data_IF_162661958017
#
_entry.id   IF_162661958017
#
_cell.length_a   1.000
_cell.length_b   1.000
_cell.length_c   1.000
_cell.angle_alpha   90.00
_cell.angle_beta   90.00
_cell.angle_gamma   90.00
#
_symmetry.space_group_name_H-M   'P 1'
#
loop_
_entity.id
_entity.type
_entity.pdbx_description
1 polymer ?
#
# COMPACT_ATOMS: atom_id res chain seq x y z
N UNK A 1 60.37 25.22 31.14
CA UNK A 1 60.47 24.74 29.87
C UNK A 1 59.65 23.10 30.01
N UNK A 2 59.19 22.40 30.58
CA UNK A 2 58.29 21.49 30.79
C UNK A 2 56.79 21.41 29.94
N UNK A 3 56.49 22.76 30.30
CA UNK A 3 55.24 22.84 29.90
C UNK A 3 54.87 23.02 28.60
N UNK A 4 55.77 23.78 28.07
CA UNK A 4 56.07 24.48 26.65
C UNK A 4 55.89 23.44 25.81
N UNK A 5 56.49 22.61 26.50
CA UNK A 5 57.20 20.97 25.50
C UNK A 5 55.85 19.91 25.64
N UNK A 6 55.09 20.51 26.41
CA UNK A 6 54.33 19.50 26.66
C UNK A 6 52.85 19.85 25.84
N UNK A 7 52.78 21.44 25.72
CA UNK A 7 51.87 22.37 24.73
C UNK A 7 52.22 21.99 23.30
N UNK A 8 53.20 22.32 22.89
CA UNK A 8 53.95 21.93 21.24
C UNK A 8 53.52 20.42 21.35
N UNK A 9 53.90 19.54 21.84
CA UNK A 9 53.36 17.73 21.59
C UNK A 9 52.27 17.34 21.47
N UNK A 10 51.31 18.55 22.55
CA UNK A 10 49.52 18.38 22.46
C UNK A 10 49.26 18.86 20.96
N UNK A 11 49.47 20.20 20.13
CA UNK A 11 49.30 20.36 19.33
C UNK A 11 49.66 19.85 17.73
N UNK A 12 50.52 19.31 17.82
CA UNK A 12 51.17 18.71 16.80
C UNK A 12 50.33 17.18 16.97
N UNK A 13 50.05 16.35 18.07
CA UNK A 13 49.55 15.99 17.79
C UNK A 13 48.13 15.62 17.68
N UNK A 14 47.63 17.08 17.84
CA UNK A 14 46.00 17.26 17.55
C UNK A 14 46.05 17.57 16.14
N UNK A 15 47.16 18.21 15.66
CA UNK A 15 47.19 18.34 13.76
C UNK A 15 47.67 17.25 12.89
N UNK A 16 47.90 15.90 13.60
CA UNK A 16 48.38 14.87 12.81
C UNK A 16 47.17 14.34 13.07
N UNK A 17 46.24 14.13 13.93
CA UNK A 17 45.35 13.23 14.50
C UNK A 17 44.23 13.83 13.63
N UNK A 18 43.86 15.47 12.94
CA UNK A 18 42.90 16.08 12.00
C UNK A 18 43.14 15.47 11.13
N UNK A 19 44.81 15.92 10.79
CA UNK A 19 44.92 15.52 9.23
C UNK A 19 44.53 13.56 9.04
N UNK A 20 44.91 12.82 9.82
CA UNK A 20 44.83 11.70 9.41
C UNK A 20 43.17 11.33 8.91
N UNK A 21 42.16 12.21 10.28
CA UNK A 21 40.88 12.30 10.18
C UNK A 21 40.20 12.56 8.54
N UNK A 22 40.94 13.77 8.82
CA UNK A 22 40.26 14.41 7.56
C UNK A 22 40.90 13.62 5.77
N UNK A 23 41.83 12.68 6.13
CA UNK A 23 41.99 11.93 4.67
C UNK A 23 41.17 10.56 5.22
N UNK A 24 41.28 9.56 6.26
CA UNK A 24 41.02 8.72 6.12
C UNK A 24 39.90 8.28 7.19
N UNK A 25 39.09 8.98 7.67
CA UNK A 25 37.67 8.94 8.22
C UNK A 25 36.97 8.39 7.54
N UNK A 26 36.45 8.70 6.53
CA UNK A 26 35.66 7.88 6.00
C UNK A 26 35.69 6.94 5.17
N UNK A 27 36.99 6.57 5.12
CA UNK A 27 37.62 5.57 4.35
C UNK A 27 37.19 4.25 5.32
N UNK A 28 37.25 2.76 4.19
CA UNK A 28 36.70 1.53 4.91
C UNK A 28 35.66 1.37 5.82
N UNK A 29 34.62 2.46 5.77
CA UNK A 29 33.07 2.38 6.57
C UNK A 29 32.57 1.48 5.81
N UNK A 30 31.51 0.73 6.45
CA UNK A 30 30.52 0.06 5.67
C UNK A 30 29.27 0.00 6.50
N UNK A 31 28.25 1.00 6.35
CA UNK A 31 26.81 1.40 6.85
C UNK A 31 25.97 0.34 5.70
N UNK A 32 25.03 -0.22 6.32
CA UNK A 32 24.32 -1.02 5.76
C UNK A 32 22.99 -0.86 6.37
N UNK A 33 21.80 -0.71 6.22
CA UNK A 33 20.05 -0.12 6.70
C UNK A 33 19.53 -0.81 5.95
N UNK A 34 18.29 -1.74 6.91
CA UNK A 34 17.51 -2.51 6.27
C UNK A 34 16.37 -3.21 7.08
N UNK A 35 14.98 -2.97 6.74
CA UNK A 35 13.70 -3.33 7.47
C UNK A 35 13.67 -4.93 7.91
N UNK A 36 13.24 -5.14 9.13
CA UNK A 36 12.86 -6.32 9.48
C UNK A 36 12.10 -6.87 7.91
N UNK A 37 10.96 -6.30 8.36
CA UNK A 37 10.10 -6.51 6.96
C UNK A 37 10.26 -5.68 5.59
N UNK A 38 9.77 -6.40 4.24
CA UNK A 38 9.53 -5.62 2.88
C UNK A 38 8.04 -4.74 2.79
N UNK A 39 7.27 -5.46 3.51
CA UNK A 39 5.70 -4.42 3.50
C UNK A 39 5.07 -4.89 5.20
N UNK A 40 4.77 -4.26 5.04
CA UNK A 40 3.94 -3.88 6.56
C UNK A 40 2.60 -2.69 6.82
N UNK A 41 1.55 -3.31 7.54
CA UNK A 41 0.00 -2.36 7.53
C UNK A 41 0.47 -1.06 8.18
N UNK A 42 -0.19 -0.41 7.84
CA UNK A 42 -0.91 1.02 8.69
C UNK A 42 -0.59 0.67 10.04
N UNK A 43 -0.20 1.36 10.53
CA UNK A 43 -0.83 1.28 12.26
C UNK A 43 0.45 0.21 13.01
N UNK A 44 1.27 -0.86 12.13
CA UNK A 44 1.94 -1.59 12.49
C UNK A 44 3.35 -1.25 12.94
N UNK A 45 3.99 -2.15 13.60
CA UNK A 45 5.56 -1.40 13.91
C UNK A 45 6.52 -2.45 13.19
N UNK A 46 7.57 -1.77 12.81
CA UNK A 46 8.60 -2.86 12.41
C UNK A 46 10.31 -2.24 12.32
N UNK A 47 10.91 -3.25 12.78
CA UNK A 47 12.65 -3.21 13.39
C UNK A 47 13.43 -2.25 11.83
N UNK A 48 13.83 -1.22 12.07
CA UNK A 48 14.77 -0.59 11.36
C UNK A 48 16.42 -1.45 11.80
N UNK A 49 16.91 -1.79 10.91
CA UNK A 49 18.26 -2.48 11.90
C UNK A 49 18.93 -1.78 10.76
N UNK A 50 19.99 -1.43 11.29
CA UNK A 50 21.65 -0.36 11.15
C UNK A 50 22.89 -1.47 11.61
N UNK A 51 23.45 -1.52 10.52
CA UNK A 51 25.29 -2.23 10.95
C UNK A 51 25.97 -1.02 10.16
N UNK A 52 26.61 -0.42 10.99
CA UNK A 52 28.01 0.29 10.86
C UNK A 52 29.02 -0.89 11.16
N UNK A 53 30.13 -0.34 10.31
CA UNK A 53 31.22 -1.30 10.33
C UNK A 53 32.64 -0.53 10.31
N UNK A 54 33.27 -0.49 10.82
CA UNK A 54 34.92 0.59 10.85
C UNK A 54 36.06 -0.58 10.67
N UNK A 55 35.90 -0.76 8.69
CA UNK A 55 37.03 -2.07 8.65
C UNK A 55 38.50 -1.08 8.41
N UNK A 56 38.78 -0.28 9.52
CA UNK A 56 40.07 1.01 9.75
C UNK A 56 40.71 0.23 10.67
N UNK A 57 41.75 0.44 10.89
CA UNK A 57 43.04 0.52 12.37
C UNK A 57 42.61 1.97 12.89
N UNK A 58 41.61 3.28 12.24
CA UNK A 58 41.46 4.74 12.61
C UNK A 58 40.58 4.60 13.56
N UNK A 59 40.20 4.85 14.69
CA UNK A 59 39.51 5.08 15.57
C UNK A 59 38.43 6.37 14.91
N UNK A 60 37.25 5.91 15.08
CA UNK A 60 36.52 7.27 15.08
C UNK A 60 36.21 7.70 16.22
N UNK A 61 36.12 9.03 16.92
CA UNK A 61 35.97 9.58 18.02
C UNK A 61 34.28 9.76 18.22
N UNK A 62 34.19 9.98 16.99
CA UNK A 62 32.38 10.81 16.57
C UNK A 62 32.17 10.45 14.82
N UNK A 63 31.52 9.78 14.71
CA UNK A 63 30.61 9.68 13.16
C UNK A 63 28.84 10.11 13.45
N UNK A 64 28.96 11.10 13.00
CA UNK A 64 27.49 11.77 12.64
C UNK A 64 26.95 10.81 11.64
N UNK A 65 25.80 10.00 11.78
CA UNK A 65 24.83 9.79 10.52
C UNK A 65 23.69 10.72 10.49
N UNK A 66 23.05 11.34 9.35
CA UNK A 66 22.01 12.46 9.64
C UNK A 66 21.58 11.40 8.42
N UNK A 67 19.72 11.08 8.31
CA UNK A 67 19.08 10.39 7.34
C UNK A 67 17.52 11.57 7.45
N UNK A 68 17.16 11.29 5.89
CA UNK A 68 16.35 12.26 5.46
C UNK A 68 14.98 11.06 5.67
N UNK A 69 14.00 10.90 6.66
CA UNK A 69 12.64 9.86 6.66
C UNK A 69 11.18 10.87 6.20
N UNK A 70 10.40 9.95 6.14
CA UNK A 70 8.86 10.60 6.27
C UNK A 70 8.69 11.03 7.73
N UNK A 71 7.57 11.97 8.12
CA UNK A 71 7.55 12.05 9.24
C UNK A 71 6.32 10.85 9.83
N UNK A 72 5.60 10.25 8.53
CA UNK A 72 4.83 9.00 8.89
C UNK A 72 5.59 8.19 9.74
N UNK A 73 7.09 7.93 9.50
CA UNK A 73 8.04 6.62 9.96
C UNK A 73 8.04 7.33 11.29
N UNK A 74 7.49 7.06 12.69
CA UNK A 74 7.69 7.37 14.01
C UNK A 74 8.95 6.34 14.65
N UNK A 75 9.81 6.57 15.29
CA UNK A 75 10.99 6.27 15.74
C UNK A 75 9.94 5.95 17.37
N UNK A 76 10.52 4.69 18.06
CA UNK A 76 10.38 4.80 19.35
C UNK A 76 10.77 5.58 20.59
N UNK A 77 9.90 5.52 21.46
CA UNK A 77 10.23 6.93 22.22
C UNK A 77 11.05 7.44 22.66
N UNK A 78 12.22 5.94 23.02
CA UNK A 78 13.74 6.33 23.94
C UNK A 78 14.63 7.00 22.81
N UNK A 79 14.50 7.42 21.06
CA UNK A 79 14.98 7.84 20.19
C UNK A 79 14.24 8.88 19.68
N UNK A 80 13.03 9.54 20.12
CA UNK A 80 12.40 10.82 19.51
C UNK A 80 13.44 11.82 19.98
N UNK A 81 14.19 11.90 20.49
CA UNK A 81 15.24 12.96 21.03
C UNK A 81 16.33 13.01 20.32
N UNK A 82 16.82 12.16 19.26
CA UNK A 82 17.00 12.12 17.84
C UNK A 82 16.52 12.62 16.52
N UNK A 83 15.46 13.32 16.93
CA UNK A 83 14.35 13.63 15.80
C UNK A 83 13.91 14.76 15.91
N UNK A 84 14.93 15.47 14.97
CA UNK A 84 14.48 16.98 14.91
C UNK A 84 13.33 17.38 13.77
N UNK A 85 12.10 17.33 13.88
CA UNK A 85 10.70 18.12 13.21
C UNK A 85 11.31 19.33 12.21
N UNK A 86 11.87 19.52 10.96
CA UNK A 86 11.92 20.39 10.17
C UNK A 86 10.48 21.58 10.57
N UNK A 87 10.57 22.53 10.80
CA UNK A 87 9.24 23.33 11.16
C UNK A 87 8.51 23.52 9.35
N UNK A 88 7.98 22.99 8.72
CA UNK A 88 7.31 23.57 7.49
C UNK A 88 7.19 22.26 6.37
N UNK A 89 7.94 21.03 7.37
CA UNK A 89 7.88 19.84 5.70
C UNK A 89 7.60 18.62 6.25
N UNK A 90 7.15 17.84 4.89
CA UNK A 90 6.77 16.19 5.06
C UNK A 90 8.03 15.35 5.57
N UNK A 91 9.39 16.11 5.36
CA UNK A 91 10.16 15.53 5.46
C UNK A 91 11.25 15.56 7.27
N UNK A 92 11.12 14.12 7.85
CA UNK A 92 11.76 14.67 9.07
C UNK A 92 13.74 13.99 9.17
N UNK A 93 14.75 14.72 9.62
CA UNK A 93 16.02 14.39 9.75
C UNK A 93 16.38 13.56 11.21
N UNK A 94 16.19 12.66 10.98
CA UNK A 94 17.40 11.27 12.12
C UNK A 94 18.78 11.78 12.50
N UNK A 95 19.44 12.11 13.10
CA UNK A 95 20.47 12.55 13.51
C UNK A 95 20.77 11.42 14.58
N UNK A 96 22.05 10.79 14.39
CA UNK A 96 22.54 9.71 15.10
C UNK A 96 23.99 10.04 15.59
N UNK A 97 24.47 10.11 16.84
CA UNK A 97 25.99 9.98 16.90
C UNK A 97 26.75 8.81 16.91
N UNK A 98 27.98 8.31 16.73
CA UNK A 98 28.42 6.74 17.22
C UNK A 98 29.79 7.08 17.53
N UNK A 99 30.19 6.30 17.89
CA UNK A 99 32.02 6.18 18.70
C UNK A 99 32.04 4.74 17.80
N UNK A 100 33.18 4.71 17.17
CA UNK A 100 33.37 4.18 16.28
C UNK A 100 35.27 3.35 16.73
N UNK A 101 35.83 2.63 17.81
CA UNK A 101 36.68 1.73 17.71
C UNK A 101 37.32 1.15 16.56
N UNK A 102 38.40 0.74 16.48
CA UNK A 102 39.44 -0.13 15.43
C UNK A 102 38.96 -0.92 15.00
N UNK A 103 38.63 -1.85 13.89
CA UNK A 103 37.99 -3.11 13.37
C UNK A 103 36.15 -3.50 14.03
N UNK A 104 35.34 -2.60 14.60
CA UNK A 104 34.46 -2.75 15.49
C UNK A 104 33.31 -2.80 14.52
N UNK A 105 32.41 -3.45 15.03
CA UNK A 105 30.47 -3.16 14.65
C UNK A 105 29.46 -2.71 15.50
N UNK A 106 28.90 -1.95 15.00
CA UNK A 106 27.99 -1.26 15.82
C UNK A 106 26.69 -1.63 15.42
N UNK A 107 25.82 -2.41 15.76
CA UNK A 107 24.46 -2.87 15.09
C UNK A 107 23.54 -2.19 15.71
N UNK A 108 22.63 -1.38 15.68
CA UNK A 108 21.50 -0.78 15.96
C UNK A 108 20.08 -1.73 15.89
N UNK A 109 19.15 -1.88 16.22
CA UNK A 109 17.82 -1.84 15.88
C UNK A 109 16.66 -0.88 16.78
N UNK A 110 15.90 -0.12 15.71
CA UNK A 110 15.15 0.79 16.34
C UNK A 110 13.80 0.16 15.76
N UNK A 111 12.46 0.01 16.89
CA UNK A 111 10.94 0.09 16.42
C UNK A 111 10.80 1.56 15.79
N UNK A 112 10.37 1.24 14.44
CA UNK A 112 9.30 2.47 13.59
C UNK A 112 7.93 2.09 13.68
N UNK A 113 6.95 2.62 14.16
CA UNK A 113 5.53 2.67 13.89
C UNK A 113 5.20 3.39 12.68
N UNK A 114 4.60 2.91 11.40
CA UNK A 114 4.08 3.16 10.44
C UNK A 114 2.77 3.93 10.53
N UNK A 115 2.87 5.13 10.46
CA UNK A 115 1.59 5.71 10.71
C UNK A 115 0.67 6.02 9.51
N UNK A 116 1.25 5.78 8.43
CA UNK A 116 0.17 6.44 7.21
C UNK A 116 0.87 5.04 6.20
N UNK A 117 -0.09 5.75 5.28
CA UNK A 117 0.03 3.92 3.73
C UNK A 117 1.01 4.61 2.84
N UNK A 118 1.70 4.31 2.42
CA UNK A 118 2.79 4.28 0.81
C UNK A 118 4.00 3.93 1.19
N UNK A 119 4.70 4.17 0.18
CA UNK A 119 6.31 4.19 -0.35
C UNK A 119 6.94 4.66 0.35
N UNK A 120 7.86 4.12 1.51
CA UNK A 120 8.55 4.89 2.05
C UNK A 120 10.19 4.42 1.67
N UNK A 121 11.64 5.23 1.22
CA UNK A 121 12.46 5.22 0.71
C UNK A 121 13.51 6.06 2.12
N UNK A 122 14.13 5.26 2.80
CA UNK A 122 15.04 5.35 4.06
C UNK A 122 16.36 5.11 3.37
N UNK A 123 16.99 4.94 2.44
CA UNK A 123 17.66 4.89 1.96
C UNK A 123 19.07 6.06 1.75
N UNK A 124 18.97 6.77 1.95
CA UNK A 124 19.70 7.83 1.77
C UNK A 124 20.90 8.51 3.51
N UNK A 125 21.81 8.53 3.31
CA UNK A 125 22.28 8.62 4.90
C UNK A 125 23.74 9.55 4.60
N UNK A 126 24.04 10.49 4.89
CA UNK A 126 25.12 11.57 5.36
C UNK A 126 25.53 11.36 6.27
N UNK A 127 27.16 10.77 6.06
CA UNK A 127 28.17 10.40 7.33
C UNK A 127 28.74 11.43 7.27
N UNK A 128 29.18 11.89 8.37
CA UNK A 128 30.33 13.23 8.84
C UNK A 128 30.93 12.68 9.53
N UNK A 129 32.28 12.58 9.70
CA UNK A 129 33.28 12.55 10.85
C UNK A 129 34.26 13.70 11.01
N UNK A 130 34.55 13.95 11.88
CA UNK A 130 35.53 14.70 12.05
C UNK A 130 36.68 14.55 13.42
N UNK A 131 37.46 15.64 13.63
CA UNK A 131 38.46 15.83 14.91
C UNK A 131 37.64 16.00 15.71
N UNK A 132 38.31 15.67 17.25
CA UNK A 132 37.91 16.02 18.62
C UNK A 132 37.82 18.04 18.69
N UNK A 133 38.81 18.49 17.81
CA UNK A 133 38.79 20.14 18.14
C UNK A 133 38.07 20.45 16.95
N UNK A 134 37.37 20.20 16.23
CA UNK A 134 36.62 20.68 15.24
C UNK A 134 37.22 21.57 14.00
N UNK A 135 38.57 21.06 14.02
CA UNK A 135 39.62 22.03 13.01
C UNK A 135 39.12 21.04 11.51
N UNK A 136 38.99 19.90 11.46
CA UNK A 136 38.51 19.15 10.03
C UNK A 136 37.16 18.18 10.19
N UNK A 137 36.24 18.70 8.90
CA UNK A 137 35.31 17.53 8.88
C UNK A 137 34.88 16.92 7.68
N UNK A 138 34.85 15.88 7.16
CA UNK A 138 34.48 15.15 6.14
C UNK A 138 33.03 14.70 6.08
N UNK A 139 32.38 14.68 4.86
CA UNK A 139 31.10 14.39 4.86
C UNK A 139 30.57 13.13 3.20
N UNK A 140 30.25 12.63 3.65
CA UNK A 140 29.57 11.41 2.38
C UNK A 140 28.67 10.93 2.27
N UNK A 141 28.09 10.87 1.46
CA UNK A 141 26.54 10.21 1.26
C UNK A 141 26.11 8.90 0.71
N UNK A 142 25.91 8.23 1.26
CA UNK A 142 25.27 6.49 0.90
C UNK A 142 24.21 6.73 0.74
N UNK A 143 24.06 5.79 -0.44
CA UNK A 143 22.53 5.14 -0.33
C UNK A 143 22.54 3.26 -0.27
N UNK A 144 21.84 3.23 0.85
CA UNK A 144 21.65 2.02 1.08
C UNK A 144 20.60 1.15 0.63
N UNK A 145 19.35 1.75 -0.33
CA UNK A 145 18.50 1.05 -0.83
C UNK A 145 17.60 0.61 0.09
N UNK A 146 17.34 1.03 1.59
CA UNK A 146 16.45 0.42 2.07
C UNK A 146 15.12 1.32 2.09
N UNK A 147 13.95 0.59 1.95
CA UNK A 147 12.74 0.90 1.53
C UNK A 147 11.81 -0.17 2.26
N UNK A 148 10.44 0.56 2.18
CA UNK A 148 9.20 -0.18 3.07
C UNK A 148 8.01 0.60 2.38
N UNK A 149 7.56 -0.53 1.95
CA UNK A 149 6.25 -0.88 1.43
C UNK A 149 4.76 -0.86 2.50
N UNK A 150 4.53 0.41 2.95
CA UNK A 150 3.28 0.48 3.76
C UNK A 150 1.70 -0.04 3.38
N UNK A 151 0.96 -0.97 3.54
CA UNK A 151 -0.13 -0.84 2.96
C UNK A 151 -1.08 -0.39 3.80
N UNK A 152 -2.19 -0.40 3.07
CA UNK A 152 -3.48 0.32 3.69
C UNK A 152 -3.90 -0.63 4.51
N UNK A 153 -4.15 0.01 6.36
CA UNK A 153 -4.97 -0.65 6.98
C UNK A 153 -6.14 -1.50 6.79
N UNK A 154 -5.80 -2.67 7.34
CA UNK A 154 -7.64 -3.38 6.84
C UNK A 154 -8.62 -3.64 8.11
N UNK A 155 -9.90 -2.71 7.95
CA UNK A 155 -10.78 -3.04 8.47
C UNK A 155 -11.61 -3.84 9.13
N UNK A 156 -11.79 -4.28 10.57
CA UNK A 156 -12.52 -5.33 10.76
C UNK A 156 -13.59 -5.63 10.19
N UNK A 157 -13.12 -6.51 9.53
CA UNK A 157 -14.42 -7.62 8.58
C UNK A 157 -15.86 -8.04 8.89
N UNK A 158 -16.18 -7.72 10.42
CA UNK A 158 -17.36 -7.98 11.68
C UNK A 158 -18.50 -6.64 11.17
N UNK A 159 -17.81 -5.36 10.79
CA UNK A 159 -18.91 -4.28 10.68
C UNK A 159 -18.50 -3.80 9.58
N UNK A 160 -18.48 -4.50 7.94
CA UNK A 160 -18.94 -3.94 7.39
C UNK A 160 -19.81 -4.22 6.70
N UNK A 161 -21.05 -3.47 7.11
CA UNK A 161 -22.65 -3.61 5.98
C UNK A 161 -22.20 -3.52 4.85
N UNK A 162 -21.69 -4.11 3.69
CA UNK A 162 -21.60 -4.00 2.53
C UNK A 162 -23.30 -3.96 1.64
N UNK A 163 -23.22 -2.83 0.90
CA UNK A 163 -24.45 -2.88 0.44
C UNK A 163 -24.20 -3.81 -0.98
N UNK A 164 -25.09 -4.60 -0.91
CA UNK A 164 -25.94 -5.77 -2.43
C UNK A 164 -24.26 -6.88 -2.25
N UNK A 165 -24.59 -7.82 -2.84
CA UNK A 165 -25.90 -9.08 -2.57
C UNK A 165 -25.43 -9.75 -3.70
N UNK A 166 -24.64 -10.08 -4.57
CA UNK A 166 -23.81 -11.17 -5.67
C UNK A 166 -23.09 -12.26 -5.24
N UNK A 167 -21.69 -11.75 -4.28
CA UNK A 167 -20.64 -12.41 -3.79
C UNK A 167 -21.31 -12.69 -2.33
N UNK A 168 -22.15 -12.32 -1.52
CA UNK A 168 -22.27 -12.78 0.04
C UNK A 168 -23.35 -13.84 -0.37
N UNK A 169 -23.82 -14.28 -1.28
CA UNK A 169 -25.01 -15.58 -1.76
C UNK A 169 -26.55 -15.52 -2.05
N UNK A 170 -26.81 -13.95 -1.59
CA UNK A 170 -28.28 -14.20 -1.56
C UNK A 170 -28.98 -13.45 -2.88
N UNK A 171 -28.52 -13.41 -4.12
CA UNK A 171 -29.11 -13.40 -5.09
C UNK A 171 -28.68 -14.11 -6.36
N UNK A 172 -29.37 -15.39 -6.23
CA UNK A 172 -29.52 -16.69 -7.54
C UNK A 172 -29.68 -15.40 -9.13
N UNK A 173 -29.42 -14.37 -9.50
CA UNK A 173 -29.56 -14.24 -10.54
C UNK A 173 -29.50 -15.57 -11.78
N UNK A 174 -30.46 -15.53 -12.32
CA UNK A 174 -30.45 -16.54 -13.39
C UNK A 174 -30.20 -15.95 -14.92
N UNK A 175 -28.60 -16.13 -14.50
CA UNK A 175 -28.13 -15.65 -15.65
C UNK A 175 -27.93 -16.61 -16.97
N UNK A 176 -28.29 -15.79 -17.90
CA UNK A 176 -28.53 -16.63 -19.63
C UNK A 176 -27.16 -17.34 -19.64
N UNK A 177 -26.01 -17.55 -19.31
CA UNK A 177 -24.84 -17.85 -19.68
C UNK A 177 -24.54 -19.64 -19.35
N UNK A 178 -25.04 -20.31 -20.36
CA UNK A 178 -24.37 -21.89 -20.28
C UNK A 178 -24.64 -22.20 -19.20
N UNK A 179 -26.01 -23.15 -18.20
CA UNK A 179 -25.85 -23.80 -17.47
C UNK A 179 -25.10 -24.78 -17.26
N UNK A 180 -24.13 -24.73 -16.46
CA UNK A 180 -23.85 -26.19 -15.85
C UNK A 180 -24.05 -27.46 -15.48
N UNK A 181 -24.34 -28.28 -16.43
CA UNK A 181 -24.61 -29.56 -16.52
C UNK A 181 -24.23 -30.83 -15.09
N UNK A 182 -23.44 -30.16 -14.56
CA UNK A 182 -23.10 -31.30 -13.08
C UNK A 182 -23.85 -30.12 -12.11
N UNK A 183 -24.49 -29.12 -11.88
CA UNK A 183 -24.97 -28.10 -11.23
C UNK A 183 -26.24 -28.52 -10.64
N UNK A 184 -27.34 -29.64 -10.74
CA UNK A 184 -28.47 -29.24 -10.82
C UNK A 184 -29.19 -28.49 -9.18
N UNK A 185 -30.17 -27.21 -9.54
CA UNK A 185 -30.74 -26.82 -8.50
C UNK A 185 -31.76 -26.74 -8.37
N UNK A 186 -32.75 -27.39 -9.19
CA UNK A 186 -34.45 -28.23 -8.88
C UNK A 186 -34.59 -28.74 -10.13
N UNK A 187 -35.91 -29.37 -9.68
CA UNK A 187 -36.22 -30.57 -11.10
C UNK A 187 -37.44 -29.35 -10.74
N UNK A 188 -38.07 -29.62 -12.20
CA UNK A 188 -39.51 -28.75 -12.52
C UNK A 188 -39.62 -29.53 -13.77
N UNK A 189 -41.13 -28.97 -14.49
CA UNK A 189 -41.91 -29.71 -15.64
C UNK A 189 -41.00 -29.04 -16.60
N UNK A 190 -41.24 -30.05 -17.26
CA UNK A 190 -40.66 -30.10 -18.87
C UNK A 190 -41.52 -29.11 -19.68
N UNK A 191 -40.83 -28.08 -20.53
CA UNK A 191 -41.14 -27.18 -21.40
C UNK A 191 -40.81 -27.53 -22.80
N UNK A 192 -41.75 -27.26 -24.11
CA UNK A 192 -40.87 -27.16 -25.29
C UNK A 192 -40.01 -26.52 -25.47
N UNK A 193 -38.61 -27.05 -25.88
CA UNK A 193 -37.30 -26.33 -25.82
C UNK A 193 -36.10 -26.82 -25.26
N UNK A 194 -36.74 -27.84 -24.07
CA UNK A 194 -35.61 -28.16 -22.82
C UNK A 194 -35.07 -28.79 -23.56
N UNK A 195 -33.93 -29.45 -23.45
CA UNK A 195 -33.01 -30.99 -23.60
C UNK A 195 -33.29 -31.78 -23.07
N UNK A 196 -33.52 -33.21 -24.45
CA UNK A 196 -34.04 -34.44 -23.64
C UNK A 196 -32.79 -34.97 -23.05
N UNK A 197 -31.78 -34.49 -22.76
CA UNK A 197 -30.51 -35.14 -22.22
C UNK A 197 -30.51 -34.76 -20.55
N UNK A 198 -31.03 -33.62 -20.01
CA UNK A 198 -31.74 -33.15 -18.82
C UNK A 198 -33.08 -33.65 -18.07
N UNK A 199 -33.53 -34.93 -19.07
CA UNK A 199 -34.80 -35.05 -18.22
C UNK A 199 -34.18 -36.48 -16.97
N UNK A 200 -35.52 -35.96 -16.17
CA UNK A 200 -34.90 -36.58 -14.73
C UNK A 200 -35.79 -37.92 -15.01
N UNK A 201 -35.49 -39.08 -15.31
CA UNK A 201 -36.04 -39.96 -15.51
C UNK A 201 -36.67 -40.90 -13.95
N UNK A 202 -36.10 -40.79 -12.94
CA UNK A 202 -37.27 -41.31 -11.75
C UNK A 202 -37.53 -40.08 -10.85
N UNK A 203 -37.83 -39.02 -11.53
CA UNK A 203 -39.01 -37.82 -11.02
C UNK A 203 -40.36 -38.04 -11.96
N UNK A 204 -40.00 -38.16 -13.33
CA UNK A 204 -40.47 -38.82 -13.87
C UNK A 204 -41.68 -39.73 -14.29
N UNK A 205 -41.20 -40.77 -13.66
CA UNK A 205 -41.56 -42.08 -12.99
C UNK A 205 -42.44 -41.97 -12.11
N UNK A 206 -41.99 -40.73 -11.24
CA UNK A 206 -42.91 -41.05 -9.80
C UNK A 206 -44.06 -40.28 -10.11
N UNK A 207 -44.20 -39.39 -10.79
CA UNK A 207 -45.12 -38.23 -10.87
C UNK A 207 -46.22 -38.24 -12.35
N UNK A 208 -45.80 -39.32 -13.13
CA UNK A 208 -46.67 -39.50 -14.48
C UNK A 208 -46.17 -38.52 -15.59
N UNK A 209 -45.39 -37.05 -15.47
CA UNK A 209 -45.34 -35.96 -15.97
C UNK A 209 -43.85 -35.74 -16.66
N UNK A 210 -43.27 -35.74 -17.70
CA UNK A 210 -41.99 -35.37 -17.75
C UNK A 210 -41.38 -34.20 -16.77
N UNK A 211 -40.41 -34.87 -16.24
CA UNK A 211 -39.26 -33.68 -15.58
C UNK A 211 -37.90 -33.41 -16.17
N UNK A 212 -37.47 -32.22 -15.71
CA UNK A 212 -36.18 -31.64 -16.62
C UNK A 212 -35.41 -31.19 -15.30
N UNK A 213 -34.74 -31.25 -14.87
CA UNK A 213 -33.11 -30.65 -13.95
C UNK A 213 -32.92 -29.61 -14.56
N UNK A 214 -33.26 -28.68 -13.65
CA UNK A 214 -33.04 -27.16 -14.08
C UNK A 214 -31.69 -27.18 -13.26
N UNK A 215 -30.39 -26.94 -14.42
CA UNK A 215 -29.49 -26.79 -14.05
C UNK A 215 -28.60 -24.93 -13.47
N UNK A 216 -28.23 -25.10 -12.26
CA UNK A 216 -27.89 -23.56 -12.22
C UNK A 216 -26.46 -23.09 -12.81
N UNK A 217 -26.09 -22.08 -13.24
CA UNK A 217 -24.97 -21.33 -13.21
C UNK A 217 -23.90 -20.95 -12.65
N UNK A 218 -22.87 -21.85 -12.98
CA UNK A 218 -21.40 -21.59 -12.45
C UNK A 218 -20.91 -20.10 -12.77
N UNK A 219 -21.28 -19.16 -11.29
CA UNK A 219 -20.62 -18.21 -12.39
C UNK A 219 -19.12 -17.67 -11.31
N UNK A 220 -18.18 -17.80 -12.02
CA UNK A 220 -16.50 -17.38 -10.97
C UNK A 220 -17.08 -15.57 -10.95
N UNK A 221 -17.49 -15.02 -10.02
CA UNK A 221 -17.33 -13.50 -9.35
C UNK A 221 -16.42 -13.44 -9.32
N UNK A 222 -16.47 -12.21 -10.03
CA UNK A 222 -15.25 -11.14 -10.31
C UNK A 222 -15.23 -10.17 -9.73
N UNK A 223 -14.67 -9.41 -8.56
CA UNK A 223 -14.95 -8.31 -7.89
C UNK A 223 -13.71 -7.27 -8.54
N UNK A 224 -14.63 -6.17 -9.26
CA UNK A 224 -13.76 -4.85 -9.06
C UNK A 224 -14.53 -3.73 -8.37
N UNK A 225 -13.18 -3.26 -7.05
CA UNK A 225 -13.32 -1.85 -6.48
C UNK A 225 -12.67 -1.26 -7.32
N UNK A 226 -13.95 -0.15 -7.52
CA UNK A 226 -13.77 1.24 -7.67
C UNK A 226 -13.27 2.53 -6.67
N UNK A 227 -12.53 3.14 -6.56
CA UNK A 227 -12.63 4.17 -5.75
C UNK A 227 -12.59 5.37 -6.57
N UNK A 228 -13.37 6.49 -6.17
CA UNK A 228 -13.34 7.96 -6.63
C UNK A 228 -12.46 8.62 -5.33
N UNK A 229 -11.75 9.37 -5.82
CA UNK A 229 -10.69 10.27 -5.40
C UNK A 229 -11.23 11.85 -4.77
N UNK A 230 -12.20 11.56 -6.04
CA UNK A 230 -12.96 13.00 -5.55
C UNK A 230 -14.23 13.12 -4.64
N UNK A 231 -14.05 14.38 -3.82
CA UNK A 231 -15.10 14.90 -2.54
C UNK A 231 -16.28 15.05 -3.46
N UNK A 232 -16.15 15.98 -4.50
CA UNK A 232 -17.69 16.34 -5.21
C UNK A 232 -17.22 16.51 -6.70
N UNK A 233 -18.28 17.09 -7.64
CA UNK A 233 -17.83 17.12 -8.98
C UNK A 233 -17.17 18.30 -9.74
N UNK A 234 -17.67 19.39 -8.95
CA UNK A 234 -17.04 20.96 -9.21
C UNK A 234 -15.60 20.80 -8.66
N UNK A 235 -14.84 19.95 -7.65
CA UNK A 235 -13.54 19.73 -7.26
C UNK A 235 -12.60 19.88 -8.69
N UNK A 236 -11.67 21.22 -8.26
CA UNK A 236 -10.82 21.50 -8.88
C UNK A 236 -9.36 21.58 -8.20
N UNK A 237 -9.20 22.18 -7.03
CA UNK A 237 -8.03 21.75 -6.41
C UNK A 237 -7.55 20.56 -5.58
N UNK A 238 -6.70 20.15 -5.46
CA UNK A 238 -6.05 19.29 -4.29
C UNK A 238 -6.60 19.02 -3.68
N UNK A 239 -7.13 17.92 -2.63
CA UNK A 239 -7.52 18.01 -1.30
C UNK A 239 -6.45 18.55 -0.32
N UNK A 240 -6.75 19.01 0.54
CA UNK A 240 -5.84 19.53 1.36
C UNK A 240 -5.80 17.93 2.57
N UNK A 241 -4.40 17.85 3.32
CA UNK A 241 -4.41 17.00 3.75
C UNK A 241 -5.49 16.46 4.90
N UNK A 242 -6.07 17.52 5.71
CA UNK A 242 -6.94 17.18 6.59
C UNK A 242 -8.42 16.48 5.76
N UNK A 243 -8.42 16.94 4.79
CA UNK A 243 -9.67 16.13 3.42
C UNK A 243 -9.73 14.97 3.28
N UNK A 244 -7.97 14.71 3.08
CA UNK A 244 -7.90 13.45 3.04
C UNK A 244 -8.55 11.99 3.70
N UNK A 245 -8.80 12.24 5.14
CA UNK A 245 -9.38 10.98 5.83
C UNK A 245 -10.25 9.93 5.36
N UNK A 246 -11.53 10.67 4.50
CA UNK A 246 -12.82 9.87 3.96
C UNK A 246 -11.78 9.49 2.48
N UNK A 247 -11.07 9.83 1.98
CA UNK A 247 -10.52 8.72 0.67
C UNK A 247 -9.53 8.18 1.34
N UNK A 248 -8.50 7.98 2.38
CA UNK A 248 -8.02 6.92 3.09
C UNK A 248 -8.71 6.04 3.48
N UNK A 249 -10.20 5.94 4.42
CA UNK A 249 -10.65 5.06 4.58
C UNK A 249 -11.36 4.39 3.34
N UNK A 250 -11.58 5.02 2.39
CA UNK A 250 -12.23 4.44 1.25
C UNK A 250 -10.90 3.63 0.73
N UNK A 251 -9.74 4.10 0.74
CA UNK A 251 -8.87 2.62 0.53
C UNK A 251 -8.53 1.67 1.40
N UNK A 252 -8.48 1.99 2.71
CA UNK A 252 -8.51 1.21 3.42
C UNK A 252 -10.21 -0.34 3.52
N UNK A 253 -11.66 0.73 3.15
CA UNK A 253 -11.89 -0.20 2.96
C UNK A 253 -12.51 -1.11 1.32
N UNK A 254 -11.72 -0.16 0.55
CA UNK A 254 -11.48 -1.24 -0.77
C UNK A 254 -9.89 -2.25 -0.48
N UNK A 255 -9.15 -2.05 0.20
CA UNK A 255 -8.33 -3.49 0.45
C UNK A 255 -8.84 -4.08 1.42
N UNK A 256 -9.99 -3.95 2.34
CA UNK A 256 -10.27 -5.30 3.01
C UNK A 256 -11.24 -5.70 1.99
N UNK A 257 -11.85 -5.09 1.49
CA UNK A 257 -12.98 -5.66 0.36
C UNK A 257 -12.22 -6.70 -0.51
N UNK A 258 -11.24 -6.50 -1.45
CA UNK A 258 -9.92 -7.16 -2.36
C UNK A 258 -9.48 -8.38 -1.37
N UNK A 259 -9.27 -8.40 -0.15
CA UNK A 259 -8.82 -9.01 0.67
C UNK A 259 -9.23 -10.30 1.11
N UNK A 260 -10.88 -9.69 1.49
CA UNK A 260 -12.09 -10.46 2.16
C UNK A 260 -12.30 -11.34 0.77
N UNK A 261 -12.57 -10.61 -0.61
CA UNK A 261 -12.93 -11.63 -1.74
C UNK A 261 -11.87 -12.24 -2.08
N UNK A 262 -10.43 -12.23 -2.08
CA UNK A 262 -9.66 -13.04 -2.77
C UNK A 262 -9.48 -14.21 -1.53
N UNK A 263 -9.47 -13.79 0.24
CA UNK A 263 -9.93 -15.38 0.77
C UNK A 263 -10.67 -15.75 0.65
N UNK A 264 -12.08 -15.57 -0.39
CA UNK A 264 -13.14 -16.13 -0.37
C UNK A 264 -13.11 -17.41 -1.73
N UNK A 265 -11.68 -16.80 -2.11
CA UNK A 265 -11.46 -17.58 -3.69
C UNK A 265 -12.29 -17.14 -4.68
N UNK A 266 -12.38 -15.37 -4.47
CA UNK A 266 -13.08 -14.54 -5.71
C UNK A 266 -11.49 -14.08 -6.62
N UNK A 267 -11.58 -13.96 -7.85
CA UNK A 267 -11.11 -12.67 -8.80
C UNK A 267 -11.29 -11.53 -7.94
N UNK A 268 -10.14 -10.48 -7.59
CA UNK A 268 -10.44 -9.17 -7.09
C UNK A 268 -9.56 -8.33 -8.24
N UNK A 269 -9.88 -7.50 -8.40
CA UNK A 269 -9.59 -6.32 -8.67
C UNK A 269 -9.67 -4.89 -8.26
N UNK A 270 -8.71 -3.61 -8.50
CA UNK A 270 -8.87 -2.71 -7.92
C UNK A 270 -9.03 -1.55 -9.09
N UNK A 271 -9.52 -0.42 -9.40
CA UNK A 271 -9.46 0.65 -9.97
C UNK A 271 -9.48 2.18 -9.22
N UNK A 272 -9.48 3.62 -9.20
CA UNK A 272 -9.02 4.57 -9.22
C UNK A 272 -8.86 5.53 -9.72
N UNK A 273 -9.43 6.44 -10.08
CA UNK A 273 -9.53 7.86 -11.15
C UNK A 273 -8.08 8.53 -10.60
N UNK A 274 -7.11 8.19 -9.90
CA UNK A 274 -6.23 8.61 -9.29
C UNK A 274 -4.52 7.76 -9.18
N UNK A 275 -3.17 8.24 -9.64
CA UNK A 275 -2.32 7.93 -10.01
C UNK A 275 -1.58 6.90 -9.05
N UNK A 276 -1.26 5.58 -9.32
CA UNK A 276 -0.57 4.66 -8.32
C UNK A 276 0.89 4.61 -9.51
N UNK A 277 2.50 4.79 -8.29
CA UNK A 277 3.66 4.95 -8.89
C UNK A 277 3.96 6.39 -9.74
N UNK A 278 4.23 5.63 -11.11
CA UNK A 278 5.37 6.97 -12.24
C UNK A 278 4.32 8.32 -12.05
N UNK A 279 5.11 8.71 -12.46
CA UNK A 279 4.57 10.32 -12.35
C UNK A 279 3.61 10.44 -14.01
N UNK A 280 3.60 9.78 -14.65
CA UNK A 280 2.78 9.76 -16.19
C UNK A 280 1.43 8.86 -15.82
N UNK A 281 0.91 8.33 -14.73
CA UNK A 281 -0.09 7.62 -15.06
C UNK A 281 -1.26 8.51 -14.48
N UNK A 282 -1.99 8.73 -15.35
CA UNK A 282 -3.30 9.41 -14.72
C UNK A 282 -4.40 8.36 -14.07
N UNK A 283 -4.57 7.57 -14.00
CA UNK A 283 -5.67 6.28 -13.50
C UNK A 283 -4.99 4.92 -12.76
N UNK A 284 -5.37 4.23 -12.25
CA UNK A 284 -4.55 3.20 -11.63
C UNK A 284 -6.34 2.08 -11.76
N UNK A 285 -5.66 0.84 -12.51
CA UNK A 285 -6.62 -0.13 -13.07
C UNK A 285 -5.97 -1.92 -12.97
N UNK A 286 -6.20 -2.52 -11.73
CA UNK A 286 -5.58 -3.38 -11.92
C UNK A 286 -7.18 -4.76 -11.62
N UNK A 287 -7.05 -5.34 -13.22
CA UNK A 287 -8.08 -6.14 -13.77
C UNK A 287 -8.32 -7.37 -12.49
N UNK A 288 -9.45 -7.97 -12.67
CA UNK A 288 -9.71 -9.45 -11.76
C UNK A 288 -8.89 -10.21 -12.57
N UNK A 289 -7.95 -10.76 -11.71
CA UNK A 289 -7.24 -11.96 -12.56
C UNK A 289 -6.38 -13.16 -11.42
N UNK A 290 -6.31 -14.00 -11.74
CA UNK A 290 -5.55 -15.13 -10.70
C UNK A 290 -3.88 -14.95 -11.71
N UNK A 291 -3.11 -14.79 -9.82
CA UNK A 291 -1.84 -15.17 -10.58
C UNK A 291 -1.30 -15.01 -8.69
N UNK A 292 -0.40 -16.10 -8.81
CA UNK A 292 0.33 -15.72 -7.03
C UNK A 292 0.80 -14.26 -7.05
N UNK A 293 0.54 -13.97 -5.57
CA UNK A 293 0.85 -12.50 -5.22
C UNK A 293 -0.22 -11.32 -5.76
N UNK A 294 -1.08 -12.11 -5.87
CA UNK A 294 -2.48 -10.90 -6.13
C UNK A 294 -2.72 -10.16 -4.84
N UNK A 295 -2.89 -10.80 -3.87
CA UNK A 295 -2.86 -10.04 -3.04
C UNK A 295 -2.04 -8.82 -2.71
N UNK A 296 -0.74 -9.15 -2.44
CA UNK A 296 0.42 -8.21 -2.58
C UNK A 296 0.38 -7.09 -3.84
N UNK A 297 -0.05 -7.58 -4.89
CA UNK A 297 -0.19 -6.32 -6.13
C UNK A 297 -1.29 -5.55 -5.44
N UNK A 298 -2.04 -5.86 -5.47
CA UNK A 298 -3.48 -4.68 -4.96
C UNK A 298 -2.77 -4.05 -3.59
N UNK A 299 -2.46 -4.63 -2.62
CA UNK A 299 -1.79 -3.86 -1.37
C UNK A 299 -1.03 -2.61 -2.14
N UNK A 300 -0.17 -3.09 -2.70
CA UNK A 300 0.99 -2.65 -3.29
C UNK A 300 0.71 -0.98 -4.08
N UNK A 301 -0.37 -1.52 -4.96
CA UNK A 301 -0.98 -0.43 -5.98
C UNK A 301 -1.84 0.51 -5.00
N UNK A 302 -2.50 0.40 -3.81
CA UNK A 302 -3.27 0.77 -2.92
C UNK A 302 -2.78 1.55 -2.07
N UNK A 303 -1.00 1.07 -1.61
CA UNK A 303 0.05 1.72 -0.97
C UNK A 303 0.82 2.78 -1.58
N UNK A 304 0.90 2.86 -3.25
CA UNK A 304 1.59 3.82 -4.14
C UNK A 304 0.45 4.93 -4.34
N UNK A 305 -0.81 4.32 -4.50
CA UNK A 305 -1.98 5.12 -4.96
C UNK A 305 -1.85 6.83 -4.12
N UNK A 306 -1.68 7.65 -5.16
CA UNK A 306 -1.81 9.06 -4.49
C UNK A 306 -2.71 9.88 -4.62
N UNK A 307 -3.10 10.34 -3.59
CA UNK A 307 -4.65 11.05 -3.46
C UNK A 307 -4.62 12.64 -4.42
N UNK A 308 -4.24 12.48 -5.67
CA UNK A 308 -4.48 13.37 -6.58
C UNK A 308 -5.82 13.30 -8.17
N UNK A 309 -6.40 13.80 -7.95
CA UNK A 309 -7.37 14.07 -8.91
C UNK A 309 -6.38 14.52 -10.20
N UNK A 310 -6.36 13.20 -10.72
CA UNK A 310 -5.54 12.95 -12.53
C UNK A 310 -7.06 12.82 -13.18
N UNK A 311 -7.81 12.52 -13.05
CA UNK A 311 -8.96 12.10 -14.33
C UNK A 311 -10.53 12.32 -13.31
N UNK A 312 -11.25 12.85 -14.43
CA UNK A 312 -12.66 12.62 -13.20
C UNK A 312 -13.59 11.58 -13.53
N UNK A 313 -14.16 11.18 -12.29
CA UNK A 313 -14.84 9.77 -12.11
C UNK A 313 -15.60 9.26 -13.60
N UNK A 314 -16.51 10.51 -14.41
CA UNK A 314 -17.28 10.21 -14.89
C UNK A 314 -16.74 9.18 -15.88
N UNK A 315 -15.10 10.34 -16.52
CA UNK A 315 -14.66 9.88 -17.82
C UNK A 315 -14.27 8.72 -17.30
N UNK A 316 -13.11 8.19 -16.25
CA UNK A 316 -12.70 6.91 -15.91
C UNK A 316 -13.52 5.95 -15.98
N UNK A 317 -15.38 6.18 -15.44
CA UNK A 317 -15.88 5.10 -15.85
C UNK A 317 -15.97 4.80 -17.50
N UNK A 318 -15.99 5.58 -18.21
CA UNK A 318 -16.13 5.81 -19.55
C UNK A 318 -15.33 4.86 -20.21
N UNK A 319 -14.25 4.91 -19.50
CA UNK A 319 -12.88 3.94 -20.34
C UNK A 319 -13.24 1.96 -19.76
N UNK A 320 -13.76 2.05 -19.23
CA UNK A 320 -14.36 0.97 -18.26
C UNK A 320 -15.51 -0.04 -19.03
N UNK A 321 -15.61 1.13 -20.15
CA UNK A 321 -17.28 0.62 -20.72
C UNK A 321 -16.63 -0.64 -21.62
N UNK A 322 -15.70 -1.28 -22.06
CA UNK A 322 -15.36 -2.27 -22.78
C UNK A 322 -15.78 -3.60 -21.66
N UNK A 323 -15.76 -3.57 -20.32
CA UNK A 323 -15.41 -4.58 -19.39
C UNK A 323 -16.98 -5.12 -19.27
N UNK A 324 -17.15 -6.54 -18.94
CA UNK A 324 -18.34 -6.85 -19.21
C UNK A 324 -18.10 -8.68 -17.83
N UNK A 325 -19.04 -9.32 -17.25
CA UNK A 325 -19.19 -10.17 -16.54
C UNK A 325 -18.94 -10.06 -14.94
N UNK A 326 -18.36 -8.61 -14.52
CA UNK A 326 -17.73 -8.59 -13.12
C UNK A 326 -18.65 -7.93 -12.38
N UNK A 327 -19.03 -7.72 -10.95
CA UNK A 327 -19.36 -7.31 -10.13
C UNK A 327 -18.56 -6.26 -9.84
N UNK A 328 -19.03 -4.67 -10.32
CA UNK A 328 -18.25 -3.38 -9.67
C UNK A 328 -18.88 -2.80 -8.88
N UNK A 329 -18.21 -3.01 -7.73
CA UNK A 329 -18.30 -2.15 -6.56
C UNK A 329 -17.45 -0.53 -6.41
N UNK A 330 -18.62 0.56 -6.67
CA UNK A 330 -18.01 2.04 -6.77
C UNK A 330 -18.07 2.23 -5.49
N UNK A 331 -16.63 2.78 -4.33
CA UNK A 331 -16.75 3.59 -3.82
C UNK A 331 -16.72 5.15 -3.93
N UNK A 332 -17.73 5.97 -3.29
CA UNK A 332 -17.17 7.26 -4.15
C UNK A 332 -18.36 8.42 -3.10
N UNK A 333 -17.88 9.72 -2.77
CA UNK A 333 -18.55 10.24 -1.49
C UNK A 333 -19.87 11.06 -2.03
N UNK A 334 -20.05 10.87 -3.32
CA UNK A 334 -20.94 11.73 -4.21
C UNK A 334 -21.83 10.87 -4.85
N UNK A 335 -22.91 11.17 -5.14
CA UNK A 335 -24.06 10.48 -5.90
C UNK A 335 -24.55 11.21 -7.18
N UNK A 336 -24.07 11.36 -8.75
CA UNK A 336 -24.18 12.46 -9.71
C UNK A 336 -25.04 11.94 -10.84
N UNK A 337 -25.97 12.57 -11.41
CA UNK A 337 -26.82 11.76 -12.32
C UNK A 337 -25.97 11.41 -13.74
N UNK A 338 -24.45 11.67 -14.04
CA UNK A 338 -23.61 11.91 -14.62
C UNK A 338 -23.28 10.04 -14.40
N UNK A 339 -22.94 9.98 -12.93
CA UNK A 339 -22.42 8.61 -12.93
C UNK A 339 -23.28 7.70 -12.50
N UNK A 340 -24.72 7.87 -12.36
CA UNK A 340 -25.85 7.03 -12.67
C UNK A 340 -25.85 6.58 -14.29
N UNK A 341 -25.91 7.23 -14.77
CA UNK A 341 -25.81 6.86 -16.56
C UNK A 341 -24.73 6.33 -16.71
N UNK A 342 -23.55 6.85 -16.06
CA UNK A 342 -22.77 5.44 -16.55
C UNK A 342 -22.43 4.26 -16.00
N UNK A 343 -23.01 4.25 -14.74
CA UNK A 343 -23.18 2.82 -14.13
C UNK A 343 -24.55 1.81 -14.66
N UNK A 344 -25.74 2.72 -15.45
CA UNK A 344 -26.78 2.12 -16.06
C UNK A 344 -26.05 1.55 -17.31
N UNK A 345 -24.78 2.03 -17.62
CA UNK A 345 -23.96 1.70 -18.97
C UNK A 345 -23.17 0.58 -19.18
N UNK A 346 -22.69 0.30 -17.71
CA UNK A 346 -21.93 -0.75 -17.24
C UNK A 346 -22.87 -1.74 -16.75
N UNK A 347 -24.14 -1.63 -16.07
CA UNK A 347 -24.89 -2.77 -16.24
C UNK A 347 -25.74 -3.36 -17.31
N UNK A 348 -25.87 -2.46 -18.13
CA UNK A 348 -26.16 -3.11 -19.68
C UNK A 348 -25.25 -4.13 -20.86
N UNK A 349 -24.18 -3.73 -20.22
CA UNK A 349 -23.29 -4.88 -20.23
C UNK A 349 -22.94 -6.05 -19.85
N UNK A 350 -23.82 -6.24 -18.95
CA UNK A 350 -23.54 -7.39 -18.02
C UNK A 350 -23.26 -7.01 -16.91
N UNK A 351 -22.66 -5.83 -16.64
CA UNK A 351 -21.67 -6.23 -15.21
C UNK A 351 -23.16 -6.02 -14.14
N UNK A 352 -22.87 -6.44 -12.80
CA UNK A 352 -23.06 -5.97 -11.91
C UNK A 352 -22.65 -4.77 -11.37
N UNK A 353 -23.42 -3.61 -10.66
CA UNK A 353 -22.60 -2.17 -10.35
C UNK A 353 -23.53 -1.67 -9.32
N UNK A 354 -22.68 -1.95 -7.96
CA UNK A 354 -23.02 -1.53 -6.88
C UNK A 354 -22.27 0.58 -6.35
N UNK A 355 -23.42 1.08 -5.86
CA UNK A 355 -22.43 2.54 -5.18
C UNK A 355 -22.59 2.50 -3.61
N UNK A 356 -21.55 2.10 -3.32
CA UNK A 356 -21.07 2.53 -1.44
C UNK A 356 -21.00 4.00 -1.20
N UNK A 357 -21.87 4.72 -1.02
CA UNK A 357 -21.45 6.06 -0.32
C UNK A 357 -20.43 6.71 0.77
N UNK A 358 -19.52 6.67 0.68
CA UNK A 358 -18.36 7.18 1.60
C UNK A 358 -18.82 8.15 2.58
N UNK A 359 -19.16 7.61 3.98
CA UNK A 359 -19.46 8.89 4.39
C UNK A 359 -18.08 9.71 5.53
N UNK A 360 -18.54 10.67 5.80
CA UNK A 360 -17.25 10.95 6.87
C UNK A 360 -16.98 10.43 8.47
N UNK A 361 -17.73 9.54 8.67
CA UNK A 361 -17.91 8.91 9.55
C UNK A 361 -16.82 7.63 9.64
N UNK A 362 -16.83 7.36 8.42
CA UNK A 362 -15.76 5.89 8.78
C UNK A 362 -14.43 6.79 8.36
N UNK A 363 -13.78 8.26 8.21
CA UNK A 363 -12.56 8.43 8.55
C UNK A 363 -12.10 8.95 9.92
N UNK A 364 -13.21 8.78 10.62
CA UNK A 364 -12.10 8.81 11.74
C UNK A 364 -11.99 7.37 12.91
N UNK A 365 -12.01 6.46 12.34
CA UNK A 365 -12.05 5.11 13.02
C UNK A 365 -10.43 4.20 12.46
#
# INVERSE_FOLDING_TARGET
MSALWLLTAFFVLALLQSFLLSRFGLRALRYTRSFSRKAAFAGETVELVEVLRNEKPLPLPWLRAESRMSRHLRLGSAEQSAQEQNLGGDEMFSRRVYTLAPYSQVRRRTQVTLLRRGRYEVGTVALTCGDLLGLAAQTCQLDTGAAISVYPRLLDASRLDCPSSRWQGDLQVRRWIAPDPYLVASIRAWQPGDARRDVHWPATARMGALQVKAHDCTANPRLLVLLNVQRDEGQWNHLMEYEQGWVEAGISLAATLCVRALSAGLEAGFGANAPSGEEDAQTTLLLPGWHSGREEALLETMARLRILRARRFPTFLDELGALSGMDILILSAYDTPEIRGRMAMLRLRGNSVALWKLSREEGAA
#
